data_IF_810985113376
#
_entry.id   IF_810985113376
#
_cell.length_a   1.000
_cell.length_b   1.000
_cell.length_c   1.000
_cell.angle_alpha   90.00
_cell.angle_beta   90.00
_cell.angle_gamma   90.00
#
_symmetry.space_group_name_H-M   'P 1'
#
loop_
_entity.id
_entity.type
_entity.pdbx_description
1 polymer ?
#
# COMPACT_ATOMS: atom_id res chain seq x y z
N UNK A 1 17.61 -9.49 -7.95
CA UNK A 1 16.55 -10.45 -7.39
C UNK A 1 15.44 -9.84 -8.29
N UNK A 2 14.05 -10.83 -8.24
CA UNK A 2 12.78 -10.60 -9.42
C UNK A 2 11.86 -10.18 -8.49
N UNK A 3 11.34 -8.99 -8.67
CA UNK A 3 9.99 -8.87 -7.23
C UNK A 3 9.01 -8.49 -8.22
N UNK A 4 8.10 -9.23 -8.22
CA UNK A 4 6.94 -8.83 -8.67
C UNK A 4 6.23 -7.57 -7.89
N UNK A 5 5.63 -6.49 -8.27
CA UNK A 5 4.84 -5.93 -7.55
C UNK A 5 2.98 -5.76 -7.97
N UNK A 6 2.66 -5.68 -7.26
CA UNK A 6 1.16 -5.62 -7.52
C UNK A 6 0.33 -4.38 -6.20
N UNK A 7 -0.79 -3.80 -7.00
CA UNK A 7 -1.76 -3.06 -6.43
C UNK A 7 -3.10 -2.61 -6.36
N UNK A 8 -3.91 -2.46 -5.78
CA UNK A 8 -5.52 -2.82 -6.00
C UNK A 8 -6.12 -3.50 -6.76
N UNK A 9 -5.48 -5.06 -6.47
CA UNK A 9 -5.54 -5.94 -7.23
C UNK A 9 -7.45 -6.37 -7.30
N UNK A 10 -8.08 -6.39 -6.23
CA UNK A 10 -9.27 -6.45 -5.71
C UNK A 10 -9.97 -7.92 -5.82
N UNK A 11 -9.34 -8.83 -5.57
CA UNK A 11 -9.32 -9.79 -6.10
C UNK A 11 -10.89 -10.66 -6.02
N UNK A 12 -11.68 -10.32 -4.80
CA UNK A 12 -13.41 -10.46 -4.34
C UNK A 12 -13.78 -10.54 -5.91
N UNK A 13 -13.66 -9.32 -6.66
CA UNK A 13 -14.42 -9.33 -8.17
C UNK A 13 -14.12 -10.48 -9.24
N UNK A 14 -13.29 -11.26 -8.82
CA UNK A 14 -12.92 -12.41 -9.86
C UNK A 14 -13.69 -13.65 -9.78
N UNK A 15 -14.27 -13.61 -10.94
CA UNK A 15 -14.71 -15.87 -10.76
C UNK A 15 -13.46 -16.54 -10.77
N UNK A 16 -13.80 -17.76 -10.55
CA UNK A 16 -12.91 -18.54 -10.51
C UNK A 16 -11.52 -18.76 -11.08
N UNK A 17 -12.22 -18.79 -12.76
CA UNK A 17 -11.28 -19.10 -14.12
C UNK A 17 -10.63 -17.96 -14.12
N UNK A 18 -11.23 -16.44 -13.57
CA UNK A 18 -10.25 -15.55 -13.97
C UNK A 18 -9.08 -14.82 -12.91
N UNK A 19 -9.67 -15.21 -11.54
CA UNK A 19 -8.67 -15.62 -10.70
C UNK A 19 -7.95 -16.57 -10.81
N UNK A 20 -7.58 -17.59 -11.39
CA UNK A 20 -6.63 -18.57 -11.76
C UNK A 20 -5.95 -17.90 -12.69
N UNK A 21 -6.61 -17.43 -14.02
CA UNK A 21 -6.07 -17.11 -14.93
C UNK A 21 -4.63 -15.60 -14.52
N UNK A 22 -5.26 -14.43 -13.32
CA UNK A 22 -4.18 -13.66 -12.69
C UNK A 22 -3.11 -14.36 -12.29
N UNK A 23 -3.69 -15.19 -11.23
CA UNK A 23 -2.56 -15.85 -10.55
C UNK A 23 -1.18 -16.20 -11.62
N UNK A 24 -1.83 -17.18 -12.57
CA UNK A 24 -0.63 -17.65 -13.78
C UNK A 24 -0.26 -16.63 -14.39
N UNK A 25 -0.50 -15.40 -14.86
CA UNK A 25 -0.11 -14.76 -14.96
C UNK A 25 1.08 -13.62 -13.98
N UNK A 26 1.04 -13.52 -12.57
CA UNK A 26 1.77 -13.16 -11.45
C UNK A 26 3.34 -14.24 -11.70
N UNK A 27 2.74 -15.47 -11.99
CA UNK A 27 4.01 -16.85 -11.79
C UNK A 27 4.47 -16.55 -13.07
N UNK A 28 3.92 -16.49 -14.22
CA UNK A 28 4.41 -16.09 -15.52
C UNK A 28 5.93 -15.41 -15.74
N UNK A 29 5.42 -13.89 -14.69
CA UNK A 29 6.39 -12.74 -14.41
C UNK A 29 7.65 -13.91 -13.82
N UNK A 30 7.59 -14.99 -13.31
CA UNK A 30 8.62 -15.55 -12.59
C UNK A 30 9.27 -15.01 -11.43
N UNK A 31 8.52 -14.85 -11.10
CA UNK A 31 8.93 -13.90 -9.46
C UNK A 31 10.09 -14.58 -8.46
N UNK A 32 11.43 -14.02 -8.15
CA UNK A 32 11.56 -14.40 -6.86
C UNK A 32 10.41 -14.38 -5.35
N UNK A 33 10.35 -13.09 -5.38
CA UNK A 33 9.36 -12.53 -4.47
C UNK A 33 7.84 -11.73 -5.20
N UNK A 34 7.04 -11.97 -4.62
CA UNK A 34 5.79 -10.52 -4.61
C UNK A 34 5.74 -10.05 -3.43
N UNK A 35 5.13 -8.60 -4.24
CA UNK A 35 5.20 -7.51 -3.54
C UNK A 35 3.18 -6.51 -3.36
N UNK A 36 2.92 -6.77 -2.55
CA UNK A 36 1.36 -5.98 -2.69
C UNK A 36 1.20 -4.94 -1.81
N UNK A 37 0.84 -3.73 -2.30
CA UNK A 37 0.44 -2.68 -2.03
C UNK A 37 -0.78 -2.69 -1.20
N UNK A 38 -1.59 -3.06 -1.11
CA UNK A 38 -3.36 -3.35 -0.03
C UNK A 38 -4.17 -2.97 -1.28
N UNK A 39 -5.00 -2.96 -1.11
CA UNK A 39 -6.41 -3.51 -2.19
C UNK A 39 -6.47 -4.37 -2.46
N UNK A 40 -6.39 -5.94 -1.82
CA UNK A 40 -6.28 -6.99 -2.19
C UNK A 40 -7.38 -7.84 -2.14
N UNK A 41 -8.32 -7.52 -1.17
CA UNK A 41 -10.02 -8.27 -1.65
C UNK A 41 -10.88 -6.67 -0.19
N UNK A 42 -11.59 -7.64 0.68
CA UNK A 42 -12.42 -7.24 1.72
C UNK A 42 -12.13 -7.93 3.08
N UNK A 43 -11.99 -7.46 4.35
CA UNK A 43 -11.95 -7.99 5.42
C UNK A 43 -12.31 -9.41 5.99
N UNK A 44 -13.25 -9.79 5.37
CA UNK A 44 -13.69 -11.29 5.55
C UNK A 44 -13.30 -12.20 4.86
N UNK A 45 -12.42 -12.05 3.55
CA UNK A 45 -11.77 -12.85 2.37
C UNK A 45 -10.13 -12.38 2.24
N UNK A 46 -9.49 -11.41 2.12
CA UNK A 46 -8.18 -10.80 2.11
C UNK A 46 -7.24 -12.03 2.55
N UNK A 47 -7.02 -12.58 3.77
CA UNK A 47 -6.72 -13.18 4.07
C UNK A 47 -6.64 -14.79 3.76
N UNK A 48 -7.57 -15.23 3.21
CA UNK A 48 -7.18 -16.34 2.01
C UNK A 48 -7.14 -16.21 0.73
N UNK A 49 -7.35 -14.66 0.30
CA UNK A 49 -6.82 -14.67 -1.59
C UNK A 49 -5.14 -13.97 -1.40
N UNK A 50 -4.88 -14.05 -0.13
CA UNK A 50 -3.51 -13.88 -0.05
C UNK A 50 -2.50 -15.03 0.29
N UNK A 51 -3.40 -15.99 1.16
CA UNK A 51 -2.80 -17.36 1.16
C UNK A 51 -2.99 -17.76 -0.74
N UNK A 52 -4.08 -17.98 -1.33
CA UNK A 52 -4.26 -18.53 -2.59
C UNK A 52 -3.19 -17.77 -3.26
N UNK A 53 -2.85 -16.80 -3.39
CA UNK A 53 -2.28 -16.21 -4.54
C UNK A 53 -0.84 -16.58 -4.14
N UNK A 54 0.08 -16.49 -2.86
CA UNK A 54 1.31 -16.97 -2.09
C UNK A 54 1.58 -18.82 -2.37
N UNK A 55 0.39 -19.20 -2.06
CA UNK A 55 0.46 -21.07 -2.86
C UNK A 55 0.78 -21.00 -4.13
N UNK A 56 0.26 -20.58 -5.10
CA UNK A 56 -0.30 -20.91 -6.03
C UNK A 56 1.37 -20.23 -6.78
N UNK A 57 1.80 -19.06 -6.72
CA UNK A 57 3.16 -18.75 -7.35
C UNK A 57 4.37 -19.46 -6.63
N UNK A 58 3.88 -20.05 -5.30
CA UNK A 58 5.31 -20.53 -4.59
C UNK A 58 6.12 -20.06 -4.34
N UNK A 59 6.25 -18.56 -4.07
CA UNK A 59 7.14 -17.45 -3.85
C UNK A 59 7.05 -16.88 -2.61
N UNK A 60 7.74 -16.33 -1.69
CA UNK A 60 7.39 -15.12 -0.71
C UNK A 60 6.97 -14.00 -1.26
N UNK A 61 5.75 -13.84 -0.02
CA UNK A 61 4.64 -13.21 -0.65
C UNK A 61 4.75 -11.73 0.49
N UNK A 62 4.96 -10.96 0.46
CA UNK A 62 5.23 -9.17 1.00
C UNK A 62 4.15 -8.40 1.18
N UNK A 63 3.40 -7.74 2.11
CA UNK A 63 2.58 -7.69 1.58
C UNK A 63 1.66 -6.17 2.71
N UNK A 64 0.99 -5.05 2.52
CA UNK A 64 0.86 -4.44 3.20
C UNK A 64 -1.03 -4.25 2.86
N UNK A 65 -1.58 -3.47 4.06
CA UNK A 65 -3.22 -3.66 3.88
C UNK A 65 -3.90 -2.16 3.36
N UNK A 66 -4.94 -2.25 2.14
CA UNK A 66 -5.59 -1.26 1.32
C UNK A 66 -6.48 -0.60 2.52
N UNK A 67 -7.44 0.14 2.17
CA UNK A 67 -8.87 0.33 2.60
C UNK A 67 -10.03 -0.35 2.72
N UNK A 68 -9.76 -0.80 1.19
CA UNK A 68 -11.13 -2.23 0.48
C UNK A 68 -10.29 -3.92 1.91
N UNK A 69 -9.27 -3.71 2.26
CA UNK A 69 -9.10 -4.85 3.20
C UNK A 69 -9.64 -4.79 4.64
N UNK A 70 -10.46 -3.73 4.59
CA UNK A 70 -10.67 -3.49 6.32
C UNK A 70 -12.57 -3.07 5.57
N UNK A 71 -13.37 -3.47 4.69
CA UNK A 71 -14.62 -3.53 4.36
C UNK A 71 -15.00 -4.59 4.97
N UNK A 72 -16.33 -4.20 5.54
CA UNK A 72 -17.19 -4.88 6.29
C UNK A 72 -16.86 -5.62 7.80
N UNK A 73 -15.85 -5.24 8.28
CA UNK A 73 -14.84 -5.25 9.33
C UNK A 73 -14.33 -3.81 10.37
N UNK A 74 -13.49 -4.22 10.83
CA UNK A 74 -12.69 -3.12 12.01
C UNK A 74 -11.25 -3.50 11.36
N UNK A 75 -10.64 -2.22 11.70
CA UNK A 75 -9.04 -2.56 11.47
C UNK A 75 -8.29 -3.53 12.58
N UNK A 76 -8.53 -3.02 13.51
CA UNK A 76 -8.13 -4.03 14.61
C UNK A 76 -8.83 -5.65 14.25
N UNK A 77 -9.59 -6.00 14.03
CA UNK A 77 -9.89 -7.27 13.50
C UNK A 77 -8.78 -8.30 12.25
N UNK A 78 -9.13 -7.24 11.42
CA UNK A 78 -9.01 -7.08 10.50
C UNK A 78 -7.04 -7.71 10.21
N UNK A 79 -6.50 -7.16 11.15
CA UNK A 79 -4.87 -7.28 11.26
C UNK A 79 -4.52 -8.04 12.08
N UNK A 80 -5.62 -8.68 12.99
CA UNK A 80 -5.46 -9.47 13.98
C UNK A 80 -5.92 -10.46 13.45
N UNK A 81 -6.25 -11.10 12.21
CA UNK A 81 -6.37 -12.21 11.87
C UNK A 81 -5.53 -12.17 10.21
N UNK A 82 -4.84 -11.59 10.20
CA UNK A 82 -3.92 -11.31 8.73
C UNK A 82 -2.03 -11.92 9.54
N UNK A 83 -1.95 -11.29 10.66
CA UNK A 83 -0.60 -11.95 11.79
C UNK A 83 -0.58 -13.43 12.06
N UNK A 84 -1.79 -13.62 11.82
CA UNK A 84 -2.33 -15.53 12.31
C UNK A 84 -2.21 -16.42 11.11
N UNK A 85 -2.67 -15.31 9.88
CA UNK A 85 -2.57 -16.08 8.40
C UNK A 85 -1.42 -16.33 7.50
N UNK A 86 -1.14 -17.75 6.94
CA UNK A 86 -0.49 -17.91 5.95
C UNK A 86 1.27 -18.34 6.46
N UNK A 87 2.14 -19.30 6.08
CA UNK A 87 4.10 -19.50 6.18
C UNK A 87 4.39 -18.92 5.40
N UNK A 88 4.18 -18.34 4.09
CA UNK A 88 4.30 -18.02 2.59
C UNK A 88 4.07 -16.28 2.48
N UNK A 89 3.20 -15.98 3.12
CA UNK A 89 2.88 -14.54 3.03
C UNK A 89 2.73 -13.43 4.47
N UNK A 90 3.91 -12.64 4.71
CA UNK A 90 4.23 -11.98 5.62
C UNK A 90 3.80 -10.52 5.39
N UNK A 91 3.27 -10.00 6.32
CA UNK A 91 2.60 -8.58 6.61
C UNK A 91 3.22 -7.61 7.51
N UNK A 92 4.21 -6.89 6.82
CA UNK A 92 5.05 -6.00 6.71
C UNK A 92 4.81 -5.28 8.35
N UNK A 93 3.81 -5.05 8.45
CA UNK A 93 3.34 -3.79 9.58
C UNK A 93 3.69 -5.03 11.05
N UNK A 94 3.52 -6.13 10.83
CA UNK A 94 3.80 -6.83 11.72
C UNK A 94 5.23 -7.72 11.96
N UNK A 95 6.26 -7.08 11.48
CA UNK A 95 7.45 -7.63 11.57
C UNK A 95 8.71 -6.51 11.11
N UNK A 96 9.61 -7.03 11.75
CA UNK A 96 10.86 -5.99 11.43
C UNK A 96 11.45 -5.95 10.19
N UNK A 97 12.55 -4.65 9.99
CA UNK A 97 12.87 -4.71 8.09
C UNK A 97 13.19 -5.97 8.18
N UNK A 98 12.98 -6.18 6.69
CA UNK A 98 12.98 -7.93 5.87
C UNK A 98 14.50 -7.62 4.90
N UNK A 99 15.32 -8.43 5.06
CA UNK A 99 16.61 -8.48 4.21
C UNK A 99 16.19 -9.22 2.62
N UNK A 100 15.68 -8.29 2.09
CA UNK A 100 15.29 -9.28 0.48
C UNK A 100 16.99 -9.67 -0.34
N UNK A 101 18.02 -8.80 -0.08
CA UNK A 101 19.61 -9.21 -0.74
C UNK A 101 20.43 -8.64 0.08
N UNK A 102 21.76 -8.72 -0.07
CA UNK A 102 22.73 -8.27 0.49
C UNK A 102 22.87 -6.73 0.75
N UNK A 103 21.86 -5.75 -0.47
CA UNK A 103 22.06 -4.84 -0.82
C UNK A 103 20.78 -4.33 -0.54
N UNK A 104 19.60 -4.69 -0.38
CA UNK A 104 17.79 -4.77 -0.14
C UNK A 104 17.27 -4.78 1.14
N UNK A 105 17.14 -3.73 2.01
CA UNK A 105 16.00 -3.84 2.76
C UNK A 105 14.15 -3.27 2.90
N UNK A 106 13.36 -4.18 2.71
CA UNK A 106 12.19 -3.70 2.62
C UNK A 106 11.85 -3.69 4.19
N UNK A 107 10.61 -2.46 4.13
CA UNK A 107 9.82 -2.53 5.36
C UNK A 107 8.76 -1.93 4.45
N UNK A 108 7.56 -2.14 5.69
CA UNK A 108 6.32 -1.22 4.99
C UNK A 108 5.11 -1.02 6.12
N UNK A 109 4.24 -0.51 6.30
CA UNK A 109 2.68 0.45 6.99
C UNK A 109 1.64 0.51 5.56
N UNK A 110 0.56 0.31 6.55
CA UNK A 110 -0.26 0.53 5.52
C UNK A 110 -1.09 1.46 4.97
N UNK A 111 -0.29 2.77 5.47
CA UNK A 111 -1.06 3.89 5.40
C UNK A 111 -2.40 4.52 5.26
N UNK A 112 -2.83 5.68 5.78
CA UNK A 112 -4.17 6.46 5.73
C UNK A 112 -3.93 7.37 4.69
N UNK A 113 -5.26 8.04 4.55
CA UNK A 113 -5.93 9.06 3.76
C UNK A 113 -5.59 10.03 5.21
N UNK A 114 -5.14 10.98 5.61
CA UNK A 114 -5.14 12.10 6.71
C UNK A 114 -5.35 13.35 6.90
N UNK A 115 -6.11 13.58 6.05
CA UNK A 115 -6.51 14.75 6.25
C UNK A 115 -5.58 15.99 6.60
N UNK A 116 -4.71 15.88 6.24
CA UNK A 116 -3.48 16.65 6.12
C UNK A 116 -3.38 17.97 4.94
N UNK A 117 -3.62 17.48 3.92
CA UNK A 117 -3.44 18.20 2.69
C UNK A 117 -4.72 18.57 1.68
N UNK A 118 -4.69 19.03 0.80
CA UNK A 118 -6.36 19.39 0.19
C UNK A 118 -6.66 20.42 0.11
N UNK A 119 -7.81 20.10 -0.51
CA UNK A 119 -9.39 21.15 0.18
C UNK A 119 -10.41 20.12 0.85
N UNK A 120 -9.67 20.61 2.60
CA UNK A 120 -10.24 20.30 3.65
C UNK A 120 -11.88 20.66 3.66
N UNK A 121 -12.48 21.24 2.80
CA UNK A 121 -13.74 21.69 2.38
C UNK A 121 -14.69 20.42 1.87
N UNK A 122 -13.70 19.62 1.20
CA UNK A 122 -14.44 18.72 0.06
C UNK A 122 -15.34 17.57 0.57
N UNK A 123 -16.39 17.48 -0.24
CA UNK A 123 -17.47 16.95 0.31
C UNK A 123 -17.58 15.45 -0.89
N UNK A 124 -16.22 15.25 -1.04
CA UNK A 124 -16.10 13.83 -1.82
C UNK A 124 -16.40 12.68 -0.64
N UNK A 125 -17.74 11.48 -0.78
CA UNK A 125 -17.72 10.93 -0.07
C UNK A 125 -16.62 9.71 -0.05
N UNK A 126 -16.16 8.92 0.62
CA UNK A 126 -15.53 7.16 0.58
C UNK A 126 -16.80 6.19 1.50
N UNK A 127 -16.33 5.16 0.33
CA UNK A 127 -17.38 3.58 0.95
C UNK A 127 -16.71 3.68 2.23
N UNK A 128 -15.37 3.60 2.49
CA UNK A 128 -14.38 3.55 3.73
C UNK A 128 -15.53 4.04 5.06
N UNK A 129 -16.06 4.70 4.87
CA UNK A 129 -16.84 5.82 6.36
C UNK A 129 -18.28 4.90 6.53
N UNK A 130 -18.69 4.40 5.31
CA UNK A 130 -19.84 3.42 5.35
C UNK A 130 -19.34 1.97 5.90
N UNK A 131 -18.50 1.75 4.93
CA UNK A 131 -18.14 0.14 5.22
C UNK A 131 -17.01 -0.45 6.04
N UNK A 132 -16.12 0.26 6.78
CA UNK A 132 -15.27 -0.19 7.77
C UNK A 132 -16.13 0.64 9.24
N UNK A 133 -15.63 -0.74 10.02
CA UNK A 133 -16.77 -0.12 11.43
C UNK A 133 -16.13 0.55 12.39
N UNK A 134 -14.76 1.23 12.33
CA UNK A 134 -13.93 1.82 12.60
C UNK A 134 -14.35 3.45 12.68
N UNK A 135 -15.28 3.51 11.51
CA UNK A 135 -16.14 5.33 10.82
C UNK A 135 -17.35 5.28 11.18
N UNK A 136 -17.84 4.19 11.88
CA UNK A 136 -19.53 4.22 12.33
C UNK A 136 -19.75 5.51 12.61
N UNK A 137 -19.39 5.69 13.83
CA UNK A 137 -19.53 7.37 14.75
C UNK A 137 -19.06 7.50 14.21
N UNK A 138 -17.95 8.39 13.48
CA UNK A 138 -17.87 9.39 12.41
C UNK A 138 -18.83 9.54 10.91
N UNK A 139 -19.38 8.44 10.98
CA UNK A 139 -19.97 8.70 9.57
C UNK A 139 -20.86 10.40 9.48
N UNK A 140 -21.68 10.66 10.33
CA UNK A 140 -22.26 11.58 10.36
C UNK A 140 -22.01 13.01 11.06
N UNK A 141 -20.72 13.07 11.28
CA UNK A 141 -19.77 13.79 12.46
C UNK A 141 -18.50 13.84 11.78
N UNK A 142 -18.54 14.96 10.74
CA UNK A 142 -17.23 15.64 10.49
C UNK A 142 -16.03 16.02 10.50
N UNK A 143 -15.86 16.56 11.73
CA UNK A 143 -14.86 16.89 12.82
C UNK A 143 -14.42 15.61 13.55
N UNK A 144 -15.25 14.60 13.80
CA UNK A 144 -14.32 13.35 14.65
C UNK A 144 -14.21 12.60 13.34
N UNK A 145 -14.39 12.46 11.93
CA UNK A 145 -14.15 11.83 10.97
C UNK A 145 -12.63 12.18 10.54
N UNK A 146 -12.44 13.94 10.74
CA UNK A 146 -10.96 14.28 10.19
C UNK A 146 -10.22 14.01 11.53
N UNK A 147 -10.34 13.89 12.71
CA UNK A 147 -9.50 13.41 13.88
C UNK A 147 -9.51 12.09 14.13
N UNK A 148 -10.29 10.89 13.21
CA UNK A 148 -9.87 9.99 12.96
C UNK A 148 -8.87 9.60 12.33
N UNK A 149 -8.77 10.26 10.57
CA UNK A 149 -8.30 9.74 10.26
C UNK A 149 -6.68 10.34 10.33
N UNK A 150 -6.96 11.83 11.08
CA UNK A 150 -5.41 12.29 11.08
C UNK A 150 -4.68 11.29 12.51
N UNK A 151 -5.71 10.38 12.87
CA UNK A 151 -5.40 9.74 14.29
C UNK A 151 -4.57 8.12 13.64
N UNK A 152 -5.26 7.89 12.55
CA UNK A 152 -4.28 6.88 12.07
C UNK A 152 -3.56 6.99 10.96
N UNK A 153 -3.09 7.83 10.52
CA UNK A 153 -2.21 8.96 9.34
C UNK A 153 -0.86 8.92 10.28
N UNK A 154 -1.58 9.44 11.76
CA UNK A 154 -0.38 9.68 12.69
C UNK A 154 0.39 8.21 13.33
N UNK A 155 -0.25 7.10 13.23
CA UNK A 155 -0.03 5.87 13.57
C UNK A 155 0.64 5.12 13.00
N UNK A 156 0.39 5.19 11.17
CA UNK A 156 1.03 4.65 10.36
C UNK A 156 2.15 5.51 10.47
N UNK A 157 2.31 6.61 10.53
CA UNK A 157 3.76 7.02 10.40
C UNK A 157 4.56 7.36 11.59
N UNK A 158 4.48 6.97 13.11
CA UNK A 158 4.66 6.32 14.01
C UNK A 158 5.70 5.01 13.80
N UNK A 159 4.63 3.85 13.49
CA UNK A 159 5.01 2.92 13.37
C UNK A 159 6.44 2.91 12.20
N UNK A 160 6.07 3.92 10.86
CA UNK A 160 7.34 3.71 10.19
C UNK A 160 8.28 4.22 10.85
N UNK A 161 8.59 5.34 11.40
CA UNK A 161 9.56 5.53 12.07
C UNK A 161 10.71 4.42 12.46
N UNK A 162 9.77 3.81 13.61
CA UNK A 162 10.10 2.75 14.25
C UNK A 162 10.65 2.06 13.34
N UNK A 163 10.25 1.62 12.50
CA UNK A 163 10.65 0.48 11.15
C UNK A 163 11.77 1.09 11.08
N UNK A 164 11.97 2.37 10.33
CA UNK A 164 13.20 3.14 9.62
C UNK A 164 14.68 3.19 10.66
N UNK A 165 14.22 3.54 11.78
CA UNK A 165 14.96 3.52 13.11
C UNK A 165 15.96 1.99 13.38
N UNK A 166 14.77 0.91 12.89
CA UNK A 166 16.04 -0.84 13.26
C UNK A 166 16.27 -1.15 11.64
N UNK A 167 16.16 -0.34 10.60
CA UNK A 167 16.99 -0.46 9.41
C UNK A 167 18.57 -1.15 9.34
N UNK A 168 18.90 -1.17 8.96
CA UNK A 168 20.66 -1.62 9.16
C UNK A 168 20.85 -1.30 7.97
N UNK A 169 22.40 -0.85 7.88
CA UNK A 169 23.36 0.09 6.91
C UNK A 169 23.18 -0.83 6.03
N UNK A 170 22.28 -0.38 4.89
CA UNK A 170 21.97 -0.92 3.48
C UNK A 170 22.10 0.20 2.54
N UNK A 171 22.50 0.12 1.23
CA UNK A 171 22.99 0.86 -0.30
C UNK A 171 21.22 1.41 -0.52
N UNK A 172 20.12 0.16 -0.32
CA UNK A 172 18.54 0.59 -0.74
C UNK A 172 17.75 -0.01 0.54
N UNK A 173 16.80 0.90 -0.04
CA UNK A 173 15.85 0.86 0.89
C UNK A 173 14.17 1.05 0.16
N UNK A 174 13.48 -0.65 0.20
CA UNK A 174 12.19 -0.67 -0.41
C UNK A 174 11.37 -0.08 0.75
N UNK A 175 10.30 0.15 0.47
CA UNK A 175 8.88 0.69 1.78
C UNK A 175 7.69 0.62 0.70
N UNK A 176 6.98 -0.78 1.50
CA UNK A 176 5.56 -0.91 0.74
C UNK A 176 4.45 -0.06 1.61
N UNK A 177 3.72 1.16 0.99
CA UNK A 177 2.39 1.46 1.64
C UNK A 177 1.37 1.43 0.93
N UNK A 178 0.01 1.37 1.02
CA UNK A 178 -0.95 1.58 0.23
C UNK A 178 -1.41 3.03 -0.69
N UNK A 179 -1.16 3.56 1.38
CA UNK A 179 -1.99 4.94 0.78
C UNK A 179 -0.47 6.23 0.04
N UNK A 180 -0.55 6.87 -0.86
CA UNK A 180 0.73 7.94 -1.47
C UNK A 180 1.21 8.58 -0.55
N UNK A 181 2.39 8.60 0.23
CA UNK A 181 3.08 10.17 0.92
C UNK A 181 2.98 10.92 0.57
N UNK A 182 2.74 11.54 -0.49
CA UNK A 182 2.76 13.04 -1.07
C UNK A 182 2.00 13.00 -1.78
N UNK A 183 1.02 14.52 -1.89
CA UNK A 183 0.41 14.79 -2.86
C UNK A 183 0.78 14.69 -4.41
N UNK A 184 2.25 14.91 -5.05
CA UNK A 184 2.40 14.49 -5.81
C UNK A 184 3.22 13.13 -6.54
N UNK A 185 2.76 12.11 -5.30
CA UNK A 185 2.57 10.82 -5.52
C UNK A 185 0.90 10.80 -6.08
N UNK A 186 -0.45 11.51 -5.47
CA UNK A 186 -1.51 11.17 -5.61
C UNK A 186 -2.02 10.93 -6.57
N UNK A 187 -2.07 9.95 -7.78
CA UNK A 187 -2.34 10.14 -8.72
C UNK A 187 -3.31 9.83 -9.63
N UNK A 188 -4.30 10.47 -10.24
CA UNK A 188 -4.89 9.51 -10.91
C UNK A 188 -5.12 10.12 -12.53
N UNK A 189 -6.01 8.92 -13.38
CA UNK A 189 -5.66 9.18 -15.02
C UNK A 189 -4.44 10.25 -15.61
N UNK A 190 -3.24 9.83 -14.88
CA UNK A 190 -1.88 10.67 -15.37
C UNK A 190 -1.77 11.62 -14.82
N UNK A 191 -2.58 12.17 -14.26
CA UNK A 191 -2.55 13.83 -13.59
C UNK A 191 -2.18 13.59 -11.86
N UNK A 192 -1.94 14.37 -11.19
CA UNK A 192 -1.85 14.28 -9.68
C UNK A 192 -3.04 14.72 -9.49
N UNK A 193 -3.86 14.11 -8.53
CA UNK A 193 -5.31 14.06 -7.71
C UNK A 193 -5.71 15.57 -7.66
N UNK A 194 -6.91 16.28 -7.81
CA UNK A 194 -7.31 17.66 -7.63
C UNK A 194 -7.51 17.66 -5.99
N UNK A 195 -7.31 19.25 -5.63
CA UNK A 195 -7.41 19.19 -4.34
C UNK A 195 -8.53 18.62 -3.71
N UNK A 196 -9.95 18.35 -4.08
CA UNK A 196 -10.93 17.86 -3.40
C UNK A 196 -10.42 16.79 -2.95
N UNK A 197 -9.50 15.39 -3.67
CA UNK A 197 -9.18 14.00 -3.39
C UNK A 197 -8.13 14.21 -2.45
N UNK A 198 -7.11 14.52 -2.44
CA UNK A 198 -5.98 14.57 -2.01
C UNK A 198 -5.88 14.28 -0.32
N UNK A 199 -7.09 15.06 0.54
CA UNK A 199 -7.31 14.91 1.98
C UNK A 199 -7.12 13.12 2.85
N UNK A 200 -8.44 12.72 1.46
CA UNK A 200 -8.20 11.43 1.49
C UNK A 200 -7.44 10.08 1.16
N UNK A 201 -6.63 10.50 0.20
CA UNK A 201 -5.75 9.98 -0.96
C UNK A 201 -4.36 10.14 -0.48
N UNK A 202 -3.85 10.82 0.57
CA UNK A 202 -2.23 11.00 0.72
C UNK A 202 -2.86 10.88 2.38
N UNK A 203 -1.32 10.38 2.78
CA UNK A 203 -0.56 9.86 3.98
C UNK A 203 0.50 11.52 4.44
N UNK A 204 -0.26 12.52 4.81
CA UNK A 204 1.59 13.26 4.56
C UNK A 204 2.28 13.00 5.65
N UNK A 205 1.33 12.41 6.84
CA UNK A 205 2.54 11.95 8.23
C UNK A 205 3.57 10.92 7.86
N UNK A 206 2.86 9.90 7.14
CA UNK A 206 4.23 8.96 6.61
C UNK A 206 5.01 10.00 5.58
N UNK A 207 4.79 10.68 4.59
CA UNK A 207 5.62 11.58 3.62
C UNK A 207 6.68 12.43 4.31
N UNK A 208 6.20 12.76 5.37
CA UNK A 208 7.34 13.83 6.66
C UNK A 208 8.34 12.93 6.67
N UNK A 209 7.97 11.49 7.94
CA UNK A 209 8.75 10.68 7.95
C UNK A 209 9.54 10.29 7.22
N UNK A 210 9.48 9.89 5.69
CA UNK A 210 9.96 9.57 4.48
C UNK A 210 11.01 10.56 3.97
N UNK A 211 10.45 11.67 4.06
CA UNK A 211 11.20 13.00 3.93
C UNK A 211 13.03 13.45 4.51
N UNK A 212 12.10 12.95 6.02
CA UNK A 212 13.50 13.55 7.33
C UNK A 212 14.11 12.41 7.25
N UNK A 213 13.37 11.14 7.77
CA UNK A 213 14.94 9.57 6.94
C UNK A 213 15.96 9.77 5.54
N UNK A 214 14.95 10.32 4.81
CA UNK A 214 15.60 10.40 3.36
C UNK A 214 17.03 11.62 3.19
N UNK A 215 16.83 12.81 4.05
CA UNK A 215 17.73 13.54 4.22
C UNK A 215 18.99 13.40 5.65
N UNK A 216 18.62 12.44 6.08
CA UNK A 216 19.26 12.03 7.32
C UNK A 216 20.14 11.28 6.03
N UNK A 217 19.66 10.22 5.43
CA UNK A 217 20.25 9.67 4.86
C UNK A 217 20.50 9.56 3.42
N UNK A 218 21.83 10.32 2.83
CA UNK A 218 21.71 10.52 1.73
C UNK A 218 22.30 9.65 0.69
N UNK A 219 23.05 9.05 1.15
CA UNK A 219 23.72 7.57 0.34
C UNK A 219 22.63 6.68 0.68
N UNK A 220 21.91 6.80 0.86
CA UNK A 220 21.12 5.17 0.65
C UNK A 220 19.82 5.83 -0.11
N UNK A 221 19.66 4.83 -1.06
CA UNK A 221 18.18 4.90 -2.36
C UNK A 221 17.40 4.63 -1.63
N UNK A 222 16.28 4.75 -1.57
CA UNK A 222 14.68 5.08 -1.08
C UNK A 222 13.91 4.86 -2.31
N UNK A 223 13.29 3.73 -2.28
CA UNK A 223 11.97 3.32 -3.27
C UNK A 223 11.27 3.32 -2.58
N UNK A 224 9.27 4.26 -2.33
CA UNK A 224 8.35 3.71 -1.85
C UNK A 224 7.37 2.71 -3.59
N UNK A 225 6.54 2.16 -2.95
CA UNK A 225 5.64 1.77 -3.69
C UNK A 225 4.53 1.62 -3.02
N UNK A 226 3.62 2.46 -3.85
CA UNK A 226 2.01 2.62 -2.88
C UNK A 226 1.04 2.49 -4.27
N UNK A 227 -0.10 2.41 -3.96
CA UNK A 227 -1.58 2.55 -4.71
C UNK A 227 -2.73 3.76 -4.48
N UNK A 228 -3.55 2.85 -4.28
CA UNK A 228 -4.92 3.90 -3.85
C UNK A 228 -5.44 4.83 -4.66
N UNK A 229 -4.90 5.41 -5.43
CA UNK A 229 -5.30 6.90 -6.15
C UNK A 229 -5.50 6.52 -7.67
N UNK A 230 -5.32 4.67 -7.82
CA UNK A 230 -5.85 4.00 -9.19
C UNK A 230 -4.69 5.19 -10.26
N UNK A 231 -4.18 5.99 -9.97
CA UNK A 231 -3.30 6.07 -11.70
C UNK A 231 -1.69 5.67 -11.36
N UNK A 232 -1.09 5.37 -12.88
CA UNK A 232 0.31 4.85 -12.82
C UNK A 232 1.15 6.36 -12.56
N UNK A 233 1.81 6.29 -11.63
CA UNK A 233 2.74 8.06 -11.29
C UNK A 233 3.82 7.07 -10.45
N UNK A 234 5.06 8.21 -11.08
CA UNK A 234 6.46 8.25 -10.17
C UNK A 234 6.56 9.73 -10.38
N UNK A 235 6.90 10.04 -8.72
CA UNK A 235 7.25 10.95 -8.31
C UNK A 235 8.71 11.23 -7.33
N UNK A 236 9.56 12.18 -8.24
CA UNK A 236 10.86 12.21 -7.25
C UNK A 236 10.55 13.19 -6.01
N UNK A 237 10.68 13.01 -5.15
CA UNK A 237 10.73 14.20 -3.88
C UNK A 237 12.03 14.20 -3.23
N UNK A 238 13.43 13.77 -3.36
CA UNK A 238 14.70 14.05 -3.29
C UNK A 238 15.45 13.76 -4.35
N UNK A 239 16.94 13.62 -4.19
CA UNK A 239 17.81 12.94 -5.18
C UNK A 239 17.66 11.32 -4.89
N UNK A 240 17.54 11.14 -3.22
CA UNK A 240 17.47 9.74 -2.76
C UNK A 240 16.07 8.97 -2.81
N UNK A 241 15.38 9.69 -2.87
CA UNK A 241 14.05 9.35 -2.14
C UNK A 241 12.69 9.16 -3.97
N UNK A 242 12.52 8.25 -4.30
CA UNK A 242 11.16 8.06 -5.35
C UNK A 242 9.98 7.89 -4.62
N UNK A 243 9.23 7.61 -4.94
CA UNK A 243 7.61 7.35 -5.16
C UNK A 243 6.80 6.44 -6.32
N UNK A 244 6.77 5.07 -6.38
CA UNK A 244 5.92 4.86 -7.37
C UNK A 244 4.60 4.35 -7.02
N UNK A 245 3.39 5.02 -7.91
CA UNK A 245 1.72 4.43 -8.00
C UNK A 245 1.86 3.84 -8.31
N UNK A 246 1.36 2.83 -8.33
CA UNK A 246 0.57 1.43 -9.23
C UNK A 246 -1.18 1.89 -9.05
N UNK A 247 -1.43 1.30 -10.26
CA UNK A 247 -3.22 1.51 -10.47
C UNK A 247 -3.20 0.90 -11.86
N UNK A 248 -4.08 1.21 -12.63
CA UNK A 248 -4.42 0.89 -13.79
C UNK A 248 -4.22 1.56 -15.48
N UNK A 249 -3.53 1.08 -15.83
CA UNK A 249 -3.39 1.53 -17.43
C UNK A 249 -4.60 2.59 -18.00
N UNK A 250 -4.16 3.66 -18.67
CA UNK A 250 -5.66 4.24 -19.40
C UNK A 250 -6.02 2.87 -20.35
N UNK A 251 -7.22 3.26 -20.62
CA UNK A 251 -8.14 2.44 -21.06
C UNK A 251 -8.76 1.23 -20.09
N UNK A 252 -7.97 0.77 -19.40
CA UNK A 252 -8.65 -0.72 -18.77
C UNK A 252 -9.48 -0.38 -17.55
N UNK A 253 -10.74 -0.84 -17.66
CA UNK A 253 -11.45 -0.51 -16.77
C UNK A 253 -11.10 -1.43 -15.53
N UNK A 254 -11.19 -0.70 -13.92
CA UNK A 254 -10.30 -0.81 -12.92
C UNK A 254 -11.07 -2.10 -12.12
N UNK A 255 -11.80 -2.27 -11.07
CA UNK A 255 -12.18 -3.21 -10.47
C UNK A 255 -12.59 -4.89 -11.62
N UNK A 256 -11.65 -5.76 -10.77
CA UNK A 256 -12.43 -7.13 -11.70
C UNK A 256 -11.10 -7.37 -13.12
N UNK A 257 -10.35 -6.45 -13.36
CA UNK A 257 -9.43 -5.91 -13.98
C UNK A 257 -7.77 -5.91 -13.39
N UNK A 258 -7.16 -6.68 -12.79
CA UNK A 258 -6.44 -6.41 -11.77
C UNK A 258 -5.12 -7.00 -12.54
N UNK A 259 -3.89 -5.93 -12.33
CA UNK A 259 -2.52 -6.09 -13.10
C UNK A 259 -1.68 -6.03 -12.91
N UNK A 260 -0.59 -6.53 -13.25
CA UNK A 260 0.95 -6.31 -12.81
C UNK A 260 1.30 -5.06 -12.46
N UNK A 261 1.54 -4.40 -12.07
CA UNK A 261 2.13 -3.31 -12.18
C UNK A 261 3.72 -3.05 -12.48
N UNK A 262 4.61 -4.06 -11.64
CA UNK A 262 5.55 -4.06 -12.66
C UNK A 262 6.45 -5.17 -11.88
N UNK A 263 7.43 -5.91 -12.40
CA UNK A 263 8.32 -6.36 -12.31
C UNK A 263 9.68 -5.55 -12.12
N UNK A 264 10.47 -5.88 -10.26
CA UNK A 264 11.33 -5.15 -10.07
C UNK A 264 12.55 -5.84 -10.09
N UNK A 265 13.75 -5.50 -10.61
CA UNK A 265 14.91 -5.64 -10.76
C UNK A 265 15.80 -5.34 -9.95
N UNK A 266 15.79 -5.99 -8.64
CA UNK A 266 16.35 -5.66 -7.28
C UNK A 266 18.07 -5.80 -7.23
N UNK A 267 19.01 -4.72 -6.83
CA UNK A 267 20.24 -5.31 -6.91
C UNK A 267 20.77 -6.59 -5.75
N UNK A 268 21.54 -7.40 -6.12
CA UNK A 268 22.55 -8.67 -5.25
C UNK A 268 23.24 -8.04 -4.88
#
# INVERSE_FOLDING_TARGET
MRATWLTDIHLNFLRPLALKAFYDRVKAEKPDAVLITGDIAEGDSVHRYVAELADHVGKPTYFVLGNHDYYRSNIRVVRGDIVRASKRATYLPAVGPVQLTPRVVMIGVDGWGDARCGDLASTVQLSDWKLIEDFKKSRVDRDARLELLQRLGTAEARTLSEKLAAVPETPELLVLTHVPPFPGACVYDGEVSSPAWQPWFTCIATGEVLAQYAAEHPGQQITVLCGHSHGLGTYQHAPNLVVRTGGWPPHVEGYGNPVVQATLELAR
#
